data_IF_241024943661
#
_entry.id   IF_241024943661
#
_cell.length_a   1.000
_cell.length_b   1.000
_cell.length_c   1.000
_cell.angle_alpha   90.00
_cell.angle_beta   90.00
_cell.angle_gamma   90.00
#
_symmetry.space_group_name_H-M   'P 1'
#
loop_
_entity.id
_entity.type
_entity.pdbx_description
1 polymer ?
#
# COMPACT_ATOMS: atom_id res chain seq x y z
N UNK A 1 -7.50 -11.72 -9.08
CA UNK A 1 -8.51 -10.47 -8.08
C UNK A 1 -7.62 -8.97 -8.93
N UNK A 2 -9.14 -8.76 -9.73
CA UNK A 2 -8.89 -7.95 -10.08
C UNK A 2 -7.81 -6.02 -9.46
N UNK A 3 -7.68 -6.27 -8.17
CA UNK A 3 -7.33 -4.88 -7.70
C UNK A 3 -5.73 -5.30 -7.58
N UNK A 4 -4.54 -4.83 -8.15
CA UNK A 4 -3.41 -4.86 -7.13
C UNK A 4 -2.99 -3.70 -6.59
N UNK A 5 -2.38 -3.43 -5.35
CA UNK A 5 -1.73 -2.64 -4.40
C UNK A 5 0.13 -2.29 -4.74
N UNK A 6 -0.25 -1.73 -5.30
CA UNK A 6 1.32 -1.16 -5.69
C UNK A 6 2.56 -0.27 -4.51
N UNK A 7 2.23 -1.07 -2.94
CA UNK A 7 2.67 -0.47 -2.16
C UNK A 7 4.16 -0.42 -2.56
N UNK A 8 4.50 -1.83 -2.51
CA UNK A 8 6.54 -1.81 -2.84
C UNK A 8 6.67 -1.08 -3.72
N UNK A 9 5.94 -0.33 -5.46
CA UNK A 9 6.68 0.44 -6.39
C UNK A 9 6.77 1.92 -5.41
N UNK A 10 6.01 2.28 -4.82
CA UNK A 10 5.90 3.28 -4.23
C UNK A 10 6.54 3.56 -3.18
N UNK A 11 7.42 2.55 -2.38
CA UNK A 11 8.71 2.58 -1.16
C UNK A 11 9.92 2.45 -2.34
N UNK A 12 10.22 1.97 -3.44
CA UNK A 12 10.92 1.71 -4.33
C UNK A 12 11.40 3.01 -4.57
N UNK A 13 10.59 3.77 -5.11
CA UNK A 13 10.27 5.46 -5.76
C UNK A 13 10.84 6.22 -4.65
N UNK A 14 10.58 5.97 -3.85
CA UNK A 14 11.49 6.58 -1.91
C UNK A 14 13.02 6.57 -1.68
N UNK A 15 13.22 5.17 -2.12
CA UNK A 15 14.18 4.48 -1.45
C UNK A 15 13.93 4.03 0.18
N UNK A 16 12.64 3.86 0.60
CA UNK A 16 12.56 4.10 1.97
C UNK A 16 11.95 2.38 2.17
N UNK A 17 12.59 1.92 3.30
CA UNK A 17 12.71 0.23 3.78
C UNK A 17 11.05 0.03 4.28
N UNK A 18 10.48 -1.02 4.66
CA UNK A 18 9.08 -1.36 4.67
C UNK A 18 9.46 -1.42 6.41
N UNK A 19 10.71 -1.47 6.82
CA UNK A 19 10.07 -1.15 8.22
C UNK A 19 10.30 0.54 8.68
N UNK A 20 10.78 1.09 8.02
CA UNK A 20 10.75 2.78 8.49
C UNK A 20 9.48 3.32 8.12
N UNK A 21 8.49 2.42 6.49
CA UNK A 21 7.09 2.64 6.57
C UNK A 21 6.41 2.46 7.48
N UNK A 22 6.37 1.07 7.91
CA UNK A 22 5.28 0.61 8.60
C UNK A 22 5.51 1.32 10.45
N UNK A 23 6.77 1.75 10.06
CA UNK A 23 6.78 2.70 11.60
C UNK A 23 6.11 4.04 11.94
N UNK A 24 6.25 4.40 10.59
CA UNK A 24 5.66 5.81 10.05
C UNK A 24 4.16 6.11 9.79
N UNK A 25 3.82 5.16 9.23
CA UNK A 25 2.21 4.64 8.72
C UNK A 25 1.16 4.01 10.22
N UNK A 26 1.59 3.90 11.38
CA UNK A 26 0.96 3.73 12.56
C UNK A 26 0.12 2.35 12.13
N UNK A 27 0.42 1.39 11.45
CA UNK A 27 -0.38 0.17 11.08
C UNK A 27 0.46 -1.29 10.88
N UNK A 28 -0.15 -2.05 11.69
CA UNK A 28 0.22 -3.48 12.16
C UNK A 28 1.42 -3.83 10.89
N UNK A 29 2.68 -4.30 10.89
CA UNK A 29 3.42 -5.42 9.60
C UNK A 29 2.37 -6.16 8.97
N UNK A 30 1.75 -6.72 9.77
CA UNK A 30 0.55 -7.82 9.46
C UNK A 30 -0.62 -6.96 8.54
N UNK A 31 -1.01 -6.07 8.66
CA UNK A 31 -1.93 -5.22 7.84
C UNK A 31 -0.64 -4.92 6.34
N UNK A 32 0.00 -4.28 6.36
CA UNK A 32 1.04 -3.74 5.25
C UNK A 32 0.95 -5.59 4.57
N UNK A 33 1.50 -6.27 5.11
CA UNK A 33 1.99 -7.50 4.23
C UNK A 33 0.56 -8.48 3.61
N UNK A 34 -0.72 -8.04 3.93
CA UNK A 34 -1.63 -8.41 3.61
C UNK A 34 -2.10 -7.67 2.55
N UNK A 35 -1.73 -6.39 2.64
CA UNK A 35 -2.26 -5.70 1.47
C UNK A 35 -1.00 -5.39 0.24
N UNK A 36 0.33 -5.37 0.37
CA UNK A 36 1.09 -5.55 -0.70
C UNK A 36 1.20 -6.85 -1.37
N UNK A 37 0.90 -8.13 -0.27
CA UNK A 37 0.73 -9.31 -1.14
C UNK A 37 -0.78 -9.30 -1.57
N UNK A 38 -1.37 -8.81 -2.05
CA UNK A 38 -2.61 -8.81 -2.74
C UNK A 38 -3.68 -9.74 -2.14
N UNK A 39 -3.66 -10.31 -0.44
CA UNK A 39 -4.79 -10.68 0.17
C UNK A 39 -5.63 -10.09 0.89
N UNK A 40 -5.63 -9.35 0.61
CA UNK A 40 -6.59 -8.01 1.20
C UNK A 40 -7.73 -7.88 -0.06
N UNK A 41 -8.92 -7.88 0.74
CA UNK A 41 -10.55 -8.08 0.49
C UNK A 41 -10.99 -6.57 0.51
N UNK A 42 -10.82 -5.67 1.37
CA UNK A 42 -10.84 -4.70 1.77
C UNK A 42 -9.86 -3.78 2.60
N UNK A 43 -9.79 -2.00 1.97
CA UNK A 43 -9.22 -1.37 2.45
C UNK A 43 -10.28 -0.14 2.93
N UNK A 44 -9.83 0.42 4.36
CA UNK A 44 -10.38 1.61 4.67
C UNK A 44 -9.55 3.02 4.27
N UNK A 45 -10.51 3.61 3.85
CA UNK A 45 -10.00 5.43 3.28
C UNK A 45 -9.09 5.44 4.35
N UNK A 46 -9.33 5.56 5.90
CA UNK A 46 -8.20 6.27 6.80
C UNK A 46 -6.63 5.15 6.47
N UNK A 47 -7.14 4.09 6.29
CA UNK A 47 -6.06 3.28 6.37
C UNK A 47 -4.72 3.61 4.73
N UNK A 48 -5.45 4.09 3.76
CA UNK A 48 -5.23 4.23 2.36
C UNK A 48 -4.24 5.68 2.63
N UNK A 49 -5.61 6.94 3.19
CA UNK A 49 -4.85 7.96 3.41
C UNK A 49 -3.43 8.20 4.32
N UNK A 50 -3.25 7.34 5.20
CA UNK A 50 -2.48 7.47 6.06
C UNK A 50 -1.21 6.71 5.04
N UNK A 51 -1.23 5.65 4.30
CA UNK A 51 -0.18 5.52 3.34
C UNK A 51 -0.16 6.48 2.46
N UNK A 52 -1.25 7.21 1.64
CA UNK A 52 -0.82 8.44 0.93
C UNK A 52 0.31 9.21 1.28
N UNK A 53 -0.29 9.86 2.81
CA UNK A 53 0.27 10.70 3.72
C UNK A 53 2.06 10.14 3.51
N UNK A 54 2.44 8.96 4.59
CA UNK A 54 3.72 8.75 4.38
C UNK A 54 4.53 8.39 3.28
N UNK A 55 4.13 8.10 2.03
CA UNK A 55 4.37 8.11 0.56
C UNK A 55 3.99 8.75 0.13
N UNK A 56 3.59 10.05 0.54
CA UNK A 56 3.39 11.54 -0.26
C UNK A 56 2.55 11.13 -1.87
N UNK A 57 1.89 10.24 -1.62
CA UNK A 57 0.88 9.69 -3.25
C UNK A 57 -0.05 10.06 -3.33
N UNK A 58 -0.90 9.95 -4.44
CA UNK A 58 -1.95 9.60 -4.95
C UNK A 58 -2.31 8.05 -4.36
N UNK A 59 -3.93 8.10 -4.30
CA UNK A 59 -4.76 6.58 -4.10
C UNK A 59 -4.34 5.84 -5.56
N UNK A 60 -4.36 6.17 -6.83
CA UNK A 60 -4.38 5.90 -7.91
C UNK A 60 -2.64 5.58 -8.30
N UNK A 61 -1.88 5.52 -7.51
CA UNK A 61 -0.15 5.45 -7.46
C UNK A 61 -0.14 3.88 -7.01
N UNK A 62 -0.54 4.02 -6.03
CA UNK A 62 -1.12 2.33 -5.17
C UNK A 62 -2.08 1.82 -5.70
N UNK A 63 -3.38 1.91 -5.64
CA UNK A 63 -4.46 0.94 -6.27
C UNK A 63 -4.22 0.52 -7.75
N UNK A 64 -4.20 -0.57 -8.45
CA UNK A 64 -4.09 -0.51 -9.67
C UNK A 64 -5.22 -1.64 -10.17
N UNK A 65 -6.49 -1.10 -11.19
CA UNK A 65 -7.26 -2.08 -11.71
C UNK A 65 -6.37 -3.22 -12.69
N UNK A 66 -6.75 -4.36 -12.81
CA UNK A 66 -5.91 -5.06 -13.86
C UNK A 66 -6.99 -6.28 -14.15
N UNK A 67 -7.28 -6.61 -15.53
CA UNK A 67 -8.24 -7.46 -15.83
C UNK A 67 -8.22 -8.94 -15.66
N UNK A 68 -8.85 -9.98 -14.91
CA UNK A 68 -8.50 -10.72 -15.02
C UNK A 68 -8.08 -11.67 -16.26
N UNK A 69 -7.30 -12.59 -16.94
CA UNK A 69 -6.75 -12.99 -18.14
C UNK A 69 -7.72 -14.11 -18.63
#
# INVERSE_FOLDING_TARGET
MAIIVDIDVQLAKRKMSVGDFVAAVNISAANISVLKNGRAKAIRFSTLDAICEVLQCQPGDILRWVPDD
#
